data_IF_342472357269
#
_entry.id   IF_342472357269
#
_cell.length_a   1.000
_cell.length_b   1.000
_cell.length_c   1.000
_cell.angle_alpha   90.00
_cell.angle_beta   90.00
_cell.angle_gamma   90.00
#
_symmetry.space_group_name_H-M   'P 1'
#
loop_
_entity.id
_entity.type
_entity.pdbx_description
1 polymer ?
#
# COMPACT_ATOMS: atom_id res chain seq x y z
N UNK A 1 -3.87 8.98 21.53
CA UNK A 1 -4.51 9.52 20.00
C UNK A 1 -5.75 8.46 19.60
N UNK A 2 -6.77 9.69 19.15
CA UNK A 2 -8.30 9.09 19.20
C UNK A 2 -8.59 8.92 17.88
N UNK A 3 -8.61 7.33 17.58
CA UNK A 3 -8.88 6.78 16.58
C UNK A 3 -9.85 7.15 15.52
N UNK A 4 -11.37 7.33 17.10
CA UNK A 4 -12.54 8.11 15.78
C UNK A 4 -12.78 9.33 15.60
N UNK A 5 -11.56 10.13 15.93
CA UNK A 5 -11.55 11.28 15.08
C UNK A 5 -10.47 11.32 14.36
N UNK A 6 -10.10 10.50 13.34
CA UNK A 6 -9.17 10.47 12.91
C UNK A 6 -9.97 10.17 11.17
N UNK A 7 -10.10 10.83 10.43
CA UNK A 7 -10.87 10.10 8.86
C UNK A 7 -10.16 9.44 7.99
N UNK A 8 -8.71 8.87 8.16
CA UNK A 8 -8.57 7.91 7.13
C UNK A 8 -7.00 7.23 7.99
N UNK A 9 -6.66 5.89 7.03
CA UNK A 9 -5.24 5.12 7.41
C UNK A 9 -4.09 6.28 6.99
N UNK A 10 -4.44 7.37 6.33
CA UNK A 10 -3.30 8.25 5.95
C UNK A 10 -3.19 9.18 7.13
N UNK A 11 -4.26 9.77 7.77
CA UNK A 11 -4.02 10.35 8.87
C UNK A 11 -3.77 10.28 10.09
N UNK A 12 -4.75 8.53 10.34
CA UNK A 12 -3.91 7.89 11.18
C UNK A 12 -2.15 7.91 11.26
N UNK A 13 -1.60 7.67 10.24
CA UNK A 13 0.29 7.08 10.03
C UNK A 13 0.31 8.56 10.40
N UNK A 14 0.29 9.55 9.76
CA UNK A 14 0.91 10.98 10.00
C UNK A 14 0.81 11.49 11.31
N UNK A 15 -0.24 11.28 11.93
CA UNK A 15 -0.66 12.11 13.05
C UNK A 15 0.29 11.36 13.98
N UNK A 16 0.91 9.62 13.89
CA UNK A 16 1.28 8.79 14.69
C UNK A 16 2.99 9.01 14.61
N UNK A 17 3.09 9.57 13.01
CA UNK A 17 4.74 10.30 12.89
C UNK A 17 4.77 11.52 13.60
N UNK A 18 4.44 12.13 13.31
CA UNK A 18 4.75 13.37 14.17
C UNK A 18 4.87 13.09 15.54
N UNK A 19 4.01 12.24 16.42
CA UNK A 19 4.02 11.94 18.12
C UNK A 19 5.07 11.05 18.61
N UNK A 20 5.92 10.42 16.98
CA UNK A 20 7.26 9.48 17.76
C UNK A 20 8.80 10.16 17.11
N UNK A 21 9.47 9.98 18.05
CA UNK A 21 11.19 10.34 17.51
C UNK A 21 11.29 9.87 15.86
N UNK A 22 11.59 10.94 15.11
CA UNK A 22 11.85 10.15 13.45
C UNK A 22 12.93 9.02 13.35
N UNK A 23 13.84 9.43 14.46
CA UNK A 23 14.86 8.64 14.53
C UNK A 23 15.04 7.25 15.26
N UNK A 24 13.98 7.00 15.80
CA UNK A 24 12.98 5.67 16.65
C UNK A 24 12.94 4.46 15.66
N UNK A 25 13.29 2.99 15.47
CA UNK A 25 13.12 2.49 14.71
C UNK A 25 11.11 2.21 14.31
N UNK A 26 11.32 1.68 13.02
CA UNK A 26 9.86 1.85 12.54
C UNK A 26 9.61 0.20 11.97
N UNK A 27 10.55 -0.06 11.17
CA UNK A 27 10.48 -1.40 10.59
C UNK A 27 11.70 -1.93 10.28
N UNK A 28 12.15 -3.13 10.27
CA UNK A 28 13.27 -4.05 10.44
C UNK A 28 13.49 -5.07 9.16
N UNK A 29 14.04 -4.63 8.14
CA UNK A 29 14.28 -5.96 7.12
C UNK A 29 14.95 -6.66 7.89
N UNK A 30 14.73 -8.34 7.67
CA UNK A 30 15.59 -9.11 8.57
C UNK A 30 16.05 -10.08 7.24
N UNK A 31 15.37 -10.35 5.78
CA UNK A 31 16.66 -10.42 5.01
C UNK A 31 17.71 -9.59 4.31
N UNK A 32 18.39 -10.63 3.73
CA UNK A 32 19.34 -9.72 3.26
C UNK A 32 20.19 -9.15 4.37
N UNK A 33 20.20 -7.76 4.29
CA UNK A 33 20.92 -6.65 4.82
C UNK A 33 20.61 -5.95 6.31
N UNK A 34 19.42 -6.73 7.01
CA UNK A 34 18.94 -6.71 8.28
C UNK A 34 18.84 -5.34 8.41
N UNK A 35 18.68 -4.44 7.31
CA UNK A 35 18.15 -3.02 7.36
C UNK A 35 17.10 -2.43 8.32
N UNK A 36 17.07 -1.94 9.44
CA UNK A 36 16.35 -0.91 9.86
C UNK A 36 16.08 0.15 9.31
N UNK A 37 14.93 0.67 9.17
CA UNK A 37 14.45 1.94 8.79
C UNK A 37 13.29 2.56 10.41
N UNK A 38 13.84 4.02 9.97
CA UNK A 38 13.12 4.99 11.07
C UNK A 38 11.99 4.98 10.85
N UNK A 39 11.37 5.73 11.51
CA UNK A 39 9.88 6.46 11.15
C UNK A 39 9.95 7.93 10.43
N UNK A 40 10.98 9.06 10.48
CA UNK A 40 11.44 9.88 9.17
C UNK A 40 12.08 8.71 7.96
N UNK A 41 12.65 8.25 7.87
CA UNK A 41 13.13 7.27 7.11
C UNK A 41 11.92 6.80 5.69
N UNK A 42 11.38 6.20 6.46
CA UNK A 42 9.26 6.10 5.90
C UNK A 42 9.07 6.93 5.24
N UNK A 43 8.32 8.15 6.37
CA UNK A 43 7.80 9.11 6.04
C UNK A 43 8.42 9.89 4.87
N UNK A 44 9.19 10.20 4.91
CA UNK A 44 10.27 10.57 3.37
C UNK A 44 9.89 9.69 2.32
N UNK A 45 10.08 8.79 2.64
CA UNK A 45 9.91 7.91 1.20
C UNK A 45 8.54 7.65 1.16
N UNK A 46 7.41 8.00 1.97
CA UNK A 46 6.21 8.13 1.59
C UNK A 46 5.92 9.21 1.16
N UNK A 47 6.14 10.63 0.93
CA UNK A 47 5.95 11.69 0.44
C UNK A 47 6.62 11.46 -0.98
N UNK A 48 7.77 11.20 -1.14
CA UNK A 48 8.36 11.28 -2.75
C UNK A 48 7.44 10.01 -3.31
N UNK A 49 7.02 8.97 -2.67
CA UNK A 49 6.10 7.79 -3.29
C UNK A 49 4.77 8.08 -4.13
N UNK A 50 4.07 9.07 -3.44
CA UNK A 50 2.84 9.97 -3.30
C UNK A 50 3.21 10.83 -4.44
N UNK A 51 4.06 11.48 -4.65
CA UNK A 51 4.57 12.53 -5.68
C UNK A 51 4.15 11.84 -7.15
N UNK A 52 5.29 10.87 -7.18
CA UNK A 52 5.08 10.03 -7.96
C UNK A 52 4.26 9.10 -8.65
N UNK A 53 3.25 8.98 -7.61
CA UNK A 53 1.97 8.21 -8.01
C UNK A 53 0.62 8.96 -8.26
N UNK A 54 0.72 10.35 -7.67
CA UNK A 54 0.18 11.43 -8.16
C UNK A 54 -0.24 12.17 -9.66
N UNK A 55 1.32 11.90 -9.99
CA UNK A 55 1.22 12.23 -11.35
C UNK A 55 1.04 11.42 -12.28
N UNK A 56 0.59 9.64 -12.04
CA UNK A 56 0.09 8.50 -12.87
C UNK A 56 -1.25 7.98 -12.58
N UNK A 57 -1.73 8.66 -11.73
CA UNK A 57 -3.03 8.09 -11.19
C UNK A 57 -3.88 9.01 -11.30
N UNK A 58 -5.24 9.10 -11.02
CA UNK A 58 -6.28 9.90 -10.80
C UNK A 58 -6.79 9.69 -9.27
N UNK A 59 -7.67 10.45 -8.90
CA UNK A 59 -9.06 9.95 -7.23
C UNK A 59 -9.13 8.51 -8.19
N UNK A 60 -9.23 7.73 -6.93
CA UNK A 60 -10.17 6.38 -7.04
C UNK A 60 -9.49 5.25 -7.96
N UNK A 61 -8.57 5.78 -8.87
CA UNK A 61 -8.17 4.80 -9.56
C UNK A 61 -7.15 3.60 -8.77
N UNK A 62 -7.02 2.53 -9.14
CA UNK A 62 -7.09 1.36 -8.44
C UNK A 62 -5.22 1.10 -8.39
N UNK A 63 -4.57 0.58 -7.69
CA UNK A 63 -3.16 0.35 -7.61
C UNK A 63 -3.01 -0.91 -7.02
N UNK A 64 -2.25 -1.74 -7.42
CA UNK A 64 -2.10 -3.33 -7.51
C UNK A 64 -1.09 -3.19 -7.19
N UNK A 65 -0.54 -4.38 -6.03
CA UNK A 65 0.48 -4.87 -5.41
C UNK A 65 0.52 -6.17 -5.45
N UNK A 66 1.61 -6.74 -5.80
CA UNK A 66 1.76 -8.12 -5.77
C UNK A 66 3.36 -7.80 -5.34
N UNK A 67 3.27 -8.51 -4.07
CA UNK A 67 4.85 -8.18 -3.19
C UNK A 67 4.63 -9.03 -2.19
N UNK A 68 6.04 -9.87 -1.73
CA UNK A 68 5.81 -10.01 0.06
C UNK A 68 5.97 -9.17 0.82
N UNK A 69 5.59 -9.97 1.96
CA UNK A 69 6.04 -8.54 2.96
C UNK A 69 7.36 -7.81 3.46
N UNK A 70 7.23 -7.08 3.09
CA UNK A 70 8.97 -5.99 2.98
C UNK A 70 8.34 -4.54 2.98
N UNK A 71 9.65 -3.70 3.41
CA UNK A 71 8.99 -1.92 3.78
C UNK A 71 8.57 -1.47 2.24
N UNK A 72 9.14 -2.03 1.58
CA UNK A 72 8.34 -0.99 0.30
C UNK A 72 7.09 -1.33 0.39
N UNK A 73 6.77 -2.25 0.18
CA UNK A 73 4.65 -3.09 0.89
C UNK A 73 4.47 -1.51 1.25
N UNK A 74 4.76 -1.92 2.80
CA UNK A 74 3.64 -0.77 3.48
C UNK A 74 3.87 0.78 2.84
N UNK A 75 5.41 1.70 2.43
CA UNK A 75 5.40 2.45 1.40
C UNK A 75 4.48 2.66 0.38
N UNK A 76 4.76 1.95 -0.50
CA UNK A 76 3.80 1.54 -1.21
C UNK A 76 2.25 2.04 -1.11
N UNK A 77 1.31 0.89 -0.26
CA UNK A 77 0.39 1.08 0.02
C UNK A 77 0.07 1.98 1.05
N UNK A 78 0.56 2.76 1.68
CA UNK A 78 0.39 3.95 2.63
C UNK A 78 0.51 4.91 1.23
N UNK A 79 1.34 5.19 0.08
CA UNK A 79 1.52 5.97 -0.52
C UNK A 79 0.41 6.18 -1.61
N UNK A 80 -0.13 5.01 -2.21
CA UNK A 80 -1.17 5.07 -3.17
C UNK A 80 -2.80 5.76 -2.32
N UNK A 81 -2.58 5.58 -1.10
CA UNK A 81 -3.60 5.83 -0.24
C UNK A 81 -3.65 7.50 -0.27
N UNK A 82 -2.69 8.00 0.56
CA UNK A 82 -2.29 9.25 0.01
C UNK A 82 -2.62 9.95 -1.17
N UNK A 83 -2.18 9.02 -2.18
CA UNK A 83 -2.05 9.72 -3.71
C UNK A 83 -3.88 9.96 -4.20
N UNK A 84 -4.72 9.66 -3.19
CA UNK A 84 -6.05 9.20 -3.51
C UNK A 84 -6.30 8.31 -4.09
N UNK A 85 -5.34 6.99 -4.51
CA UNK A 85 -5.83 5.80 -5.55
C UNK A 85 -6.15 4.78 -4.20
N UNK A 86 -6.97 3.56 -4.94
CA UNK A 86 -7.50 2.51 -4.03
C UNK A 86 -6.91 1.62 -4.32
N UNK A 87 -5.66 1.11 -2.96
CA UNK A 87 -4.54 0.16 -2.76
C UNK A 87 -5.44 -1.64 -3.48
N UNK A 88 -4.53 -2.06 -4.16
CA UNK A 88 -5.62 -3.10 -3.96
C UNK A 88 -4.02 -4.64 -3.86
N UNK A 89 -3.99 -4.79 -2.28
CA UNK A 89 -2.81 -5.89 -2.58
C UNK A 89 -3.23 -7.24 -3.17
N UNK A 90 -2.68 -8.29 -3.20
CA UNK A 90 -3.03 -9.42 -3.80
C UNK A 90 -1.61 -10.55 -3.19
N UNK A 91 -2.33 -11.51 -3.43
CA UNK A 91 -1.29 -12.65 -2.45
C UNK A 91 -0.60 -13.25 -3.66
N UNK A 92 0.83 -13.64 -3.39
CA UNK A 92 1.97 -13.79 -4.15
C UNK A 92 2.02 -15.42 -4.87
N UNK A 93 0.95 -16.03 -3.61
CA UNK A 93 0.50 -17.96 -4.05
C UNK A 93 -0.93 -18.16 -4.87
N UNK A 94 -1.09 -16.93 -5.42
CA UNK A 94 -2.55 -17.24 -6.37
C UNK A 94 -2.67 -18.36 -7.59
N UNK A 95 -2.95 -18.74 -8.30
CA UNK A 95 -3.07 -19.51 -9.07
C UNK A 95 -3.14 -18.28 -10.47
N UNK A 96 -2.81 -19.27 -11.79
CA UNK A 96 -2.62 -17.76 -12.62
C UNK A 96 -4.72 -17.56 -13.19
N UNK A 97 -4.97 -18.53 -12.96
CA UNK A 97 -6.65 -18.08 -13.30
C UNK A 97 -6.57 -16.89 -12.25
N UNK A 98 -6.27 -17.13 -10.90
CA UNK A 98 -6.96 -16.11 -9.96
C UNK A 98 -6.36 -14.58 -10.46
N UNK A 99 -5.42 -14.40 -10.87
CA UNK A 99 -3.99 -13.39 -11.25
C UNK A 99 -5.20 -12.62 -12.59
N UNK A 100 -5.26 -13.75 -13.50
CA UNK A 100 -6.23 -12.85 -14.57
C UNK A 100 -7.83 -12.24 -14.19
N UNK A 101 -8.48 -13.07 -13.20
CA UNK A 101 -9.55 -13.09 -13.01
C UNK A 101 -9.22 -11.30 -12.04
N UNK A 102 -8.83 -11.27 -11.26
CA UNK A 102 -8.24 -10.05 -10.38
C UNK A 102 -8.15 -8.81 -11.32
N UNK A 103 -6.99 -9.02 -12.01
CA UNK A 103 -6.87 -7.72 -13.10
C UNK A 103 -7.86 -7.22 -13.87
N UNK A 104 -8.37 -8.34 -14.30
CA UNK A 104 -9.64 -7.96 -15.22
C UNK A 104 -10.82 -7.63 -14.51
N UNK A 105 -11.26 -7.68 -13.20
CA UNK A 105 -11.99 -6.99 -12.32
C UNK A 105 -11.87 -5.54 -11.44
N UNK A 106 -10.71 -5.94 -11.30
CA UNK A 106 -10.34 -4.47 -10.53
C UNK A 106 -9.44 -3.95 -11.62
N UNK A 107 -8.88 -3.60 -12.72
CA UNK A 107 -8.65 -2.94 -13.71
C UNK A 107 -7.51 -2.24 -13.15
N UNK A 108 -6.26 -1.95 -12.86
CA UNK A 108 -5.58 -1.33 -12.10
C UNK A 108 -4.96 -0.57 -13.26
N UNK A 109 -4.96 0.94 -12.73
CA UNK A 109 -4.21 2.04 -13.44
C UNK A 109 -2.98 1.75 -13.10
N UNK A 110 -2.40 1.25 -11.77
CA UNK A 110 -0.79 1.59 -11.48
C UNK A 110 -0.38 0.15 -11.10
N UNK A 111 0.73 -0.91 -11.32
CA UNK A 111 0.68 -2.12 -10.66
C UNK A 111 2.10 -1.86 -9.84
N UNK A 112 2.39 -2.15 -8.55
CA UNK A 112 3.51 -2.44 -8.23
C UNK A 112 3.74 -4.19 -8.08
N UNK A 113 5.20 -5.13 -8.22
CA UNK A 113 5.76 -5.92 -8.14
C UNK A 113 6.51 -5.75 -7.49
N UNK A 114 7.32 -6.85 -6.58
CA UNK A 114 8.75 -7.44 -5.62
C UNK A 114 9.58 -7.67 -6.51
N UNK A 115 9.32 -7.69 -7.45
CA UNK A 115 10.73 -8.80 -8.44
C UNK A 115 9.73 -9.33 -9.90
N UNK A 116 11.21 -10.06 -10.69
CA UNK A 116 10.80 -10.40 -11.70
C UNK A 116 10.00 -11.57 -11.42
N UNK A 117 9.91 -12.70 -10.44
CA UNK A 117 9.11 -13.75 -10.60
C UNK A 117 7.81 -13.10 -9.82
N UNK A 118 7.37 -12.46 -9.40
CA UNK A 118 5.98 -11.85 -9.11
C UNK A 118 5.91 -11.02 -10.51
N UNK A 119 6.35 -10.57 -11.39
CA UNK A 119 5.94 -9.85 -12.56
C UNK A 119 5.72 -10.96 -13.61
N UNK A 120 6.47 -11.98 -13.69
CA UNK A 120 6.25 -13.18 -14.84
C UNK A 120 4.80 -14.09 -14.38
N UNK A 121 4.52 -13.90 -13.05
CA UNK A 121 2.63 -14.21 -12.96
C UNK A 121 1.85 -13.66 -13.61
N UNK A 122 1.58 -12.30 -13.50
CA UNK A 122 0.98 -11.09 -14.20
C UNK A 122 1.15 -10.55 -15.20
N UNK A 123 2.64 -10.59 -16.24
CA UNK A 123 2.84 -9.44 -17.49
C UNK A 123 1.74 -10.54 -18.06
N UNK A 124 1.41 -11.16 -18.10
CA UNK A 124 0.04 -11.56 -19.49
C UNK A 124 -0.94 -11.01 -19.49
N UNK A 125 -1.49 -11.01 -18.39
CA UNK A 125 -3.10 -10.52 -18.02
C UNK A 125 -2.56 -8.74 -18.03
N UNK A 126 -1.74 -8.15 -17.94
CA UNK A 126 -1.22 -6.73 -17.83
C UNK A 126 -1.87 -6.26 -19.11
N UNK A 127 -3.01 -5.56 -19.23
CA UNK A 127 -3.51 -4.93 -20.24
C UNK A 127 -3.50 -3.41 -20.56
N UNK A 128 -3.77 -2.45 -21.90
CA UNK A 128 -3.57 -1.30 -21.83
C UNK A 128 -3.95 -0.18 -20.96
N UNK A 129 -4.73 -0.70 -19.85
CA UNK A 129 -5.58 0.09 -18.76
C UNK A 129 -4.32 0.39 -17.82
N UNK A 130 -3.18 -0.47 -17.39
CA UNK A 130 -1.82 -0.12 -16.96
C UNK A 130 -1.33 1.03 -17.31
N UNK A 131 -1.41 2.11 -16.82
CA UNK A 131 -0.39 3.26 -17.37
C UNK A 131 0.94 3.28 -16.59
N UNK A 132 1.62 2.45 -15.81
CA UNK A 132 2.89 1.88 -15.51
C UNK A 132 2.75 1.19 -14.36
N UNK A 133 4.10 0.78 -14.55
CA UNK A 133 4.64 -0.07 -13.65
C UNK A 133 5.90 0.01 -12.60
N UNK A 134 5.50 -0.07 -10.81
CA UNK A 134 7.28 0.46 -10.55
C UNK A 134 7.59 -0.86 -9.30
N UNK A 135 8.71 -1.36 -10.09
CA UNK A 135 9.24 -2.71 -9.60
C UNK A 135 10.18 -2.24 -8.31
N UNK A 136 9.97 -3.46 -6.98
CA UNK A 136 11.24 -3.28 -6.04
C UNK A 136 12.33 -3.15 -6.62
N UNK A 137 12.87 -4.26 -6.94
CA UNK A 137 14.00 -4.85 -7.40
C UNK A 137 14.08 -4.76 -9.31
N UNK A 138 15.20 -4.56 -10.23
CA UNK A 138 15.10 -4.57 -11.68
C UNK A 138 14.50 -5.91 -11.98
N UNK A 139 13.67 -5.46 -13.05
CA UNK A 139 12.61 -6.05 -13.85
C UNK A 139 13.05 -6.40 -15.39
N UNK A 140 13.15 -7.60 -15.85
CA UNK A 140 12.93 -7.58 -17.86
C UNK A 140 11.22 -6.52 -18.20
N UNK A 141 11.50 -5.43 -18.07
CA UNK A 141 10.59 -4.43 -18.92
C UNK A 141 10.65 -3.06 -18.25
N UNK A 142 9.84 -2.04 -19.28
CA UNK A 142 9.85 -0.77 -18.95
C UNK A 142 8.87 -0.64 -17.71
N UNK A 143 9.69 -0.33 -16.49
CA UNK A 143 9.08 0.16 -15.17
C UNK A 143 9.94 1.01 -14.66
N UNK A 144 9.31 1.77 -13.17
CA UNK A 144 9.88 2.75 -12.96
C UNK A 144 10.51 1.64 -11.39
N UNK A 145 12.26 1.91 -11.18
CA UNK A 145 12.32 1.30 -10.14
C UNK A 145 12.80 1.61 -8.68
N UNK A 146 11.73 1.27 -7.59
CA UNK A 146 11.42 2.58 -6.67
C UNK A 146 12.72 2.69 -5.93
N UNK A 147 13.91 2.53 -5.56
CA UNK A 147 15.40 3.07 -5.60
C UNK A 147 15.21 3.80 -6.18
N UNK A 148 15.35 4.06 -6.97
CA UNK A 148 15.42 5.38 -8.31
C UNK A 148 14.12 6.74 -8.05
N UNK A 149 12.92 6.20 -7.39
CA UNK A 149 11.96 7.46 -7.20
C UNK A 149 12.43 8.01 -5.90
N UNK A 150 12.93 6.94 -4.84
CA UNK A 150 13.10 7.26 -3.58
C UNK A 150 14.58 7.63 -3.11
N UNK A 151 15.28 8.49 -4.12
CA UNK A 151 16.74 8.58 -3.89
C UNK A 151 16.83 10.06 -3.53
N UNK A 152 15.81 11.15 -3.81
CA UNK A 152 15.83 12.44 -3.99
C UNK A 152 15.13 12.83 -2.40
N UNK A 153 15.65 13.81 -1.86
CA UNK A 153 15.01 14.53 -0.73
C UNK A 153 14.06 15.17 -0.54
N UNK A 154 12.69 15.35 -0.22
CA UNK A 154 11.91 16.84 -0.58
C UNK A 154 11.60 17.31 1.08
N UNK A 155 11.61 18.66 1.20
CA UNK A 155 11.06 19.56 2.01
C UNK A 155 9.54 19.43 2.28
N UNK A 156 8.90 18.84 1.42
CA UNK A 156 7.70 19.18 1.28
C UNK A 156 6.57 18.13 1.77
N UNK A 157 5.74 18.08 2.69
CA UNK A 157 5.04 17.41 3.19
C UNK A 157 3.57 17.12 2.70
N UNK A 158 3.37 16.10 1.99
CA UNK A 158 2.31 15.98 1.58
C UNK A 158 1.22 14.94 1.88
N UNK A 159 0.16 15.29 2.52
CA UNK A 159 -0.56 14.70 2.93
C UNK A 159 -2.13 15.41 2.45
N UNK A 160 -2.64 13.65 1.96
CA UNK A 160 -4.09 14.21 1.66
C UNK A 160 -4.91 14.37 2.55
N UNK A 161 -5.61 15.40 3.12
CA UNK A 161 -6.47 15.96 4.14
C UNK A 161 -8.35 15.51 3.93
N UNK A 162 -7.96 15.22 2.04
CA UNK A 162 -9.30 15.27 1.87
C UNK A 162 -10.13 14.29 1.76
N UNK A 163 -9.22 12.92 2.15
CA UNK A 163 -9.56 11.29 2.98
C UNK A 163 -11.05 11.63 3.81
N UNK A 164 -11.57 10.98 3.67
CA UNK A 164 -12.68 11.26 4.61
C UNK A 164 -13.03 9.30 4.75
N UNK A 165 -13.53 8.81 6.00
CA UNK A 165 -14.52 7.51 6.85
C UNK A 165 -15.29 6.66 5.79
N UNK A 166 -15.94 7.52 5.09
CA UNK A 166 -16.22 6.65 3.55
C UNK A 166 -15.93 6.52 2.56
N UNK A 167 -14.57 6.96 2.71
CA UNK A 167 -13.99 6.51 0.98
C UNK A 167 -13.53 5.30 1.45
N UNK A 168 -13.22 4.48 -0.04
CA UNK A 168 -12.32 3.94 0.24
C UNK A 168 -11.54 3.51 0.05
N UNK A 169 -10.32 2.51 0.68
CA UNK A 169 -9.04 2.69 0.80
C UNK A 169 -8.61 1.56 0.59
N UNK A 170 -8.79 -0.02 0.51
CA UNK A 170 -8.28 -1.29 0.06
C UNK A 170 -9.44 -1.86 -0.51
N UNK A 171 -9.11 -2.52 -1.36
CA UNK A 171 -9.90 -3.67 -1.92
C UNK A 171 -8.85 -4.67 -1.86
N UNK A 172 -9.70 -5.77 -1.31
CA UNK A 172 -8.87 -7.39 -0.70
C UNK A 172 -9.88 -8.40 -1.36
N UNK A 173 -8.91 -9.20 -1.72
CA UNK A 173 -9.54 -10.25 -2.75
C UNK A 173 -9.54 -11.11 -1.43
N UNK A 174 -10.96 -12.26 -1.16
CA UNK A 174 -10.92 -13.33 -0.75
C UNK A 174 -11.51 -14.42 -1.64
N UNK A 175 -11.30 -16.07 -1.35
CA UNK A 175 -11.66 -17.11 -1.80
C UNK A 175 -12.98 -17.13 -1.48
N UNK A 176 -14.14 -16.50 -3.00
CA UNK A 176 -15.22 -16.89 -3.23
C UNK A 176 -15.44 -18.50 -3.01
N UNK A 177 -16.71 -18.76 -2.10
CA UNK A 177 -17.77 -19.91 -2.43
C UNK A 177 -17.70 -20.00 -3.81
N UNK A 178 -18.11 -19.85 -4.73
CA UNK A 178 -18.19 -20.00 -5.99
C UNK A 178 -16.90 -19.92 -6.67
N UNK A 179 -15.81 -19.79 -6.61
CA UNK A 179 -14.93 -20.62 -7.31
C UNK A 179 -14.15 -19.45 -7.42
N UNK A 180 -14.56 -18.10 -8.20
CA UNK A 180 -14.17 -16.95 -8.99
C UNK A 180 -13.08 -16.14 -7.24
N UNK A 181 -12.53 -15.38 -7.07
CA UNK A 181 -11.98 -14.47 -5.74
C UNK A 181 -13.00 -13.26 -6.09
N UNK A 182 -13.55 -12.89 -4.84
CA UNK A 182 -14.25 -11.96 -4.77
C UNK A 182 -13.60 -11.07 -4.06
N UNK A 183 -13.35 -8.87 -5.08
CA UNK A 183 -13.12 -7.90 -4.27
C UNK A 183 -13.83 -7.85 -3.30
N UNK A 184 -13.63 -7.39 -2.03
CA UNK A 184 -14.40 -6.49 -0.86
C UNK A 184 -13.81 -5.22 -0.93
N UNK A 185 -14.41 -4.58 -1.06
CA UNK A 185 -14.14 -2.80 -0.83
C UNK A 185 -13.93 -2.38 0.72
N UNK A 186 -13.02 -2.17 1.34
CA UNK A 186 -12.83 -1.49 2.25
C UNK A 186 -12.66 -0.06 2.51
N UNK A 187 -13.61 0.56 3.35
CA UNK A 187 -13.24 2.08 3.56
C UNK A 187 -12.23 2.50 4.65
N UNK A 188 -11.56 3.62 4.63
CA UNK A 188 -10.86 3.94 5.45
C UNK A 188 -11.62 3.64 7.08
N UNK A 189 -12.52 4.63 7.24
CA UNK A 189 -13.63 4.04 8.59
C UNK A 189 -13.71 2.85 8.99
N UNK A 190 -14.01 1.74 8.04
CA UNK A 190 -14.20 0.42 8.00
C UNK A 190 -12.98 -0.30 8.98
N UNK A 191 -11.66 0.00 8.46
CA UNK A 191 -10.68 -0.44 8.79
C UNK A 191 -9.86 0.07 10.16
N UNK A 192 -10.33 1.63 9.88
CA UNK A 192 -10.25 2.41 11.39
C UNK A 192 -10.89 1.93 12.76
N UNK A 193 -12.46 1.15 12.17
CA UNK A 193 -13.29 1.18 13.30
C UNK A 193 -12.52 -0.12 14.17
N UNK A 194 -12.12 -1.04 12.79
CA UNK A 194 -11.86 -2.59 13.46
C UNK A 194 -10.63 -2.49 14.12
N UNK A 195 -9.46 -1.72 14.00
CA UNK A 195 -8.29 -1.31 14.47
C UNK A 195 -8.50 -0.72 16.30
N UNK A 196 -9.50 -0.03 16.10
CA UNK A 196 -10.03 0.76 17.83
C UNK A 196 -10.35 -0.38 18.75
N UNK A 197 -11.21 -2.00 17.85
CA UNK A 197 -12.06 -2.97 18.96
C UNK A 197 -10.63 -4.29 19.37
N UNK A 198 -9.34 -3.73 18.14
CA UNK A 198 -8.70 -4.56 18.39
C UNK A 198 -7.58 -3.79 19.76
N UNK A 199 -7.77 -2.52 19.46
CA UNK A 199 -6.78 -2.03 20.82
C UNK A 199 -7.56 -1.99 21.95
N UNK A 200 -8.65 -1.83 22.14
CA UNK A 200 -9.84 -1.95 23.36
C UNK A 200 -9.50 -3.22 23.68
N UNK A 201 -9.82 -4.45 22.92
CA UNK A 201 -9.56 -5.90 23.41
C UNK A 201 -8.20 -5.85 24.37
N UNK A 202 -6.95 -5.83 23.60
CA UNK A 202 -5.68 -5.90 24.06
C UNK A 202 -5.35 -5.27 25.39
N UNK A 203 -5.87 -4.02 25.53
CA UNK A 203 -6.17 -3.03 26.69
C UNK A 203 -6.46 -4.06 27.82
N UNK A 204 -7.60 -4.59 27.90
CA UNK A 204 -8.55 -5.55 28.37
C UNK A 204 -7.50 -6.90 29.07
N UNK A 205 -6.68 -6.96 27.97
CA UNK A 205 -5.66 -8.51 28.02
C UNK A 205 -4.27 -7.98 29.03
N UNK A 206 -3.83 -6.96 28.71
CA UNK A 206 -2.84 -6.24 29.15
C UNK A 206 -2.99 -5.61 30.39
N UNK A 207 -3.96 -5.15 30.97
CA UNK A 207 -4.39 -4.79 32.45
C UNK A 207 -4.84 -5.75 33.47
N UNK A 208 -4.65 -7.17 32.74
CA UNK A 208 -4.42 -8.33 33.87
C UNK A 208 -3.13 -8.71 34.34
#
# INVERSE_FOLDING_TARGET
>A
MDINKTNSLVELYFKKAQEVDEKKPFLKWLKSNKQTYNWGDITQKIFLLTLKIKSIIKEGDRCLILSENRPYWLIADISIMNAGGISVPIFTTYSASDYEYILNDCRPSLVFVSNQEQFNKIKKFINNGVKKIISFEKIDTDSLLISEILKDNIDTKIINKDLKRNMPACIIYTSGTSGNPKGVVLSHGGILSNCEGAVELLKKLTDK
#
